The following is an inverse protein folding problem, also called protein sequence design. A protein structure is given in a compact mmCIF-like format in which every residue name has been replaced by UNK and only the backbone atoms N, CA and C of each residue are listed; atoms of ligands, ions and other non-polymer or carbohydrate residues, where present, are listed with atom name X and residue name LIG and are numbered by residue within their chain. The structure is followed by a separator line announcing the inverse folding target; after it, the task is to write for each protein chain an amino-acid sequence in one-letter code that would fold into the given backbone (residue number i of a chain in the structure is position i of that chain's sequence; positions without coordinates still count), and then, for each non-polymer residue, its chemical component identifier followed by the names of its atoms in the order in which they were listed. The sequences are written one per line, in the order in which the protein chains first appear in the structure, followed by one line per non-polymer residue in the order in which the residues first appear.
data_IF_323112065769
#
_entry.id   IF_323112065769
#
_cell.length_a   1.000
_cell.length_b   1.000
_cell.length_c   1.000
_cell.angle_alpha   90.00
_cell.angle_beta   90.00
_cell.angle_gamma   90.00
#
_symmetry.space_group_name_H-M   'P 1'
#
loop_
_entity.id
_entity.type
_entity.pdbx_description
1 polymer ?
#
# COMPACT_ATOMS: atom_id res chain seq x y z
N UNK A 1 26.99 -52.56 -31.00
CA UNK A 1 27.18 -53.07 -29.80
C UNK A 1 26.57 -53.00 -28.46
N UNK A 2 25.79 -54.25 -28.32
CA UNK A 2 25.15 -55.17 -27.76
C UNK A 2 24.44 -54.48 -26.52
N UNK A 3 23.08 -54.61 -26.22
CA UNK A 3 22.24 -56.35 -25.72
C UNK A 3 22.16 -55.73 -24.24
N UNK A 4 20.87 -55.77 -23.77
CA UNK A 4 20.04 -56.84 -23.14
C UNK A 4 19.25 -56.12 -21.88
N UNK A 5 17.82 -56.04 -21.80
CA UNK A 5 16.59 -56.72 -21.84
C UNK A 5 16.67 -57.54 -20.66
N UNK A 6 15.51 -57.86 -19.94
CA UNK A 6 15.11 -58.67 -19.13
C UNK A 6 13.69 -58.04 -18.45
N UNK A 7 12.67 -58.08 -18.91
CA UNK A 7 11.45 -58.57 -19.02
C UNK A 7 11.12 -59.99 -17.72
N UNK A 8 10.22 -59.64 -17.05
CA UNK A 8 9.19 -60.53 -16.70
C UNK A 8 8.37 -60.09 -15.47
N UNK A 9 7.20 -60.15 -14.93
CA UNK A 9 5.81 -60.56 -15.68
C UNK A 9 4.59 -60.58 -15.06
N UNK A 10 3.70 -59.73 -15.25
CA UNK A 10 2.49 -60.34 -14.76
C UNK A 10 2.13 -61.48 -13.78
N UNK A 11 0.83 -61.37 -13.17
CA UNK A 11 -0.19 -61.85 -12.41
C UNK A 11 -0.56 -61.46 -11.22
N UNK A 12 -1.87 -61.17 -10.06
CA UNK A 12 -2.75 -62.09 -11.12
C UNK A 12 -4.11 -61.21 -10.17
N UNK A 13 -5.46 -61.22 -10.47
CA UNK A 13 -6.86 -61.37 -9.88
C UNK A 13 -6.99 -60.44 -8.54
N UNK A 14 -7.95 -59.53 -9.21
CA UNK A 14 -9.46 -59.25 -8.89
C UNK A 14 -10.19 -59.67 -7.98
N UNK A 15 -10.38 -58.90 -7.23
CA UNK A 15 -12.09 -59.19 -6.59
C UNK A 15 -12.46 -57.54 -6.07
N UNK A 16 -13.48 -57.37 -6.68
CA UNK A 16 -14.04 -55.83 -6.61
C UNK A 16 -14.96 -56.41 -5.07
N UNK A 17 -15.17 -55.17 -4.08
CA UNK A 17 -16.30 -54.63 -3.77
C UNK A 17 -16.28 -53.43 -3.57
N UNK A 18 -17.59 -52.93 -3.92
CA UNK A 18 -18.15 -51.75 -3.99
C UNK A 18 -18.44 -51.23 -2.51
N UNK A 19 -17.81 -49.96 -1.67
CA UNK A 19 -18.27 -49.52 -0.62
C UNK A 19 -18.73 -48.22 -0.98
N UNK A 20 -19.68 -47.65 -1.27
CA UNK A 20 -20.19 -46.44 -1.16
C UNK A 20 -20.18 -45.65 -0.16
N UNK A 21 -19.04 -45.10 0.17
CA UNK A 21 -18.45 -44.01 1.50
C UNK A 21 -19.31 -42.73 1.11
N UNK A 22 -20.57 -42.80 1.24
CA UNK A 22 -20.97 -41.14 2.06
C UNK A 22 -20.22 -39.98 2.48
N UNK A 23 -19.17 -39.34 2.42
CA UNK A 23 -18.36 -38.48 3.47
C UNK A 23 -19.67 -37.83 4.12
N UNK A 24 -19.36 -37.91 4.93
CA UNK A 24 -20.11 -37.12 5.94
C UNK A 24 -19.31 -35.40 5.77
N UNK A 25 -20.14 -34.65 5.58
CA UNK A 25 -19.68 -33.19 5.79
C UNK A 25 -19.17 -32.88 7.23
N UNK A 26 -17.49 -32.45 6.70
CA UNK A 26 -16.45 -32.14 7.95
C UNK A 26 -17.05 -31.05 8.65
N UNK A 27 -17.86 -31.00 9.74
CA UNK A 27 -17.92 -29.82 10.87
C UNK A 27 -17.00 -29.41 10.94
N UNK A 28 -16.94 -27.77 10.81
CA UNK A 28 -15.82 -27.29 10.63
C UNK A 28 -15.28 -27.13 12.25
N UNK A 29 -13.93 -27.45 12.54
CA UNK A 29 -13.55 -27.58 13.81
C UNK A 29 -13.42 -26.43 14.43
N UNK A 30 -14.46 -26.50 15.21
CA UNK A 30 -13.68 -25.21 16.19
C UNK A 30 -12.89 -25.08 16.98
N UNK A 31 -12.19 -24.44 15.66
CA UNK A 31 -10.66 -24.17 16.56
C UNK A 31 -10.47 -23.40 17.75
N UNK A 32 -9.85 -24.31 18.30
CA UNK A 32 -9.11 -23.53 19.96
C UNK A 32 -8.61 -22.53 19.57
N UNK A 33 -9.11 -21.37 20.77
CA UNK A 33 -8.55 -20.26 21.07
C UNK A 33 -6.66 -19.97 20.88
N UNK A 34 -6.09 -20.17 19.84
CA UNK A 34 -4.96 -20.38 19.90
C UNK A 34 -4.22 -19.04 20.96
N UNK A 35 -3.73 -19.16 21.68
CA UNK A 35 -2.85 -18.53 23.07
C UNK A 35 -1.97 -17.83 22.56
N UNK A 36 -2.23 -16.36 22.58
CA UNK A 36 -0.77 -15.41 22.49
C UNK A 36 0.12 -16.38 23.14
N UNK A 37 1.66 -16.43 22.91
CA UNK A 37 2.64 -17.29 23.19
C UNK A 37 2.93 -16.42 23.92
N UNK A 38 3.96 -16.51 25.53
CA UNK A 38 4.13 -16.24 25.96
C UNK A 38 5.09 -14.33 25.88
N UNK A 39 4.79 -13.79 26.10
CA UNK A 39 5.52 -12.71 25.97
C UNK A 39 7.16 -12.82 26.34
N UNK A 40 7.74 -12.69 25.80
CA UNK A 40 9.16 -13.75 25.81
C UNK A 40 10.10 -12.41 26.17
N UNK A 41 9.73 -10.98 25.43
CA UNK A 41 10.95 -9.79 25.89
C UNK A 41 10.50 -8.57 24.88
N UNK A 42 9.85 -7.21 25.74
CA UNK A 42 9.79 -6.48 24.63
C UNK A 42 11.11 -5.67 24.22
N UNK A 43 11.07 -5.39 23.22
CA UNK A 43 12.18 -5.12 22.29
C UNK A 43 11.89 -3.80 22.62
N UNK A 44 12.57 -2.74 23.61
CA UNK A 44 12.44 -0.92 23.22
C UNK A 44 13.25 -1.20 22.06
N UNK A 45 12.74 0.28 21.75
CA UNK A 45 12.91 0.70 20.37
C UNK A 45 14.81 0.98 19.82
N UNK A 46 14.81 0.64 18.96
CA UNK A 46 16.16 0.53 18.34
C UNK A 46 16.64 2.07 17.96
N UNK A 47 16.96 2.81 18.80
CA UNK A 47 17.52 3.99 18.31
C UNK A 47 18.77 4.05 17.87
N UNK A 48 18.52 5.08 17.06
CA UNK A 48 19.97 5.38 16.20
C UNK A 48 21.40 5.38 17.02
N UNK A 49 22.36 4.65 17.00
CA UNK A 49 23.13 5.06 18.03
C UNK A 49 23.86 6.22 18.05
N UNK A 50 23.83 7.27 18.03
CA UNK A 50 24.51 8.44 17.98
C UNK A 50 23.59 9.46 18.28
N UNK A 51 23.00 10.09 19.06
CA UNK A 51 21.87 10.41 19.52
C UNK A 51 22.63 11.41 20.89
N UNK A 52 23.16 12.15 21.20
CA UNK A 52 24.02 12.62 22.78
C UNK A 52 22.21 12.25 23.69
N UNK A 53 22.44 12.15 24.90
CA UNK A 53 21.76 12.21 25.59
C UNK A 53 21.09 13.40 26.28
N UNK A 54 21.42 14.46 25.83
CA UNK A 54 21.28 16.43 26.19
C UNK A 54 20.10 16.34 25.02
N UNK A 55 20.12 15.84 24.06
CA UNK A 55 19.38 16.04 22.67
C UNK A 55 18.63 15.00 22.68
N UNK A 56 18.59 13.80 22.77
CA UNK A 56 17.38 13.45 23.20
C UNK A 56 16.25 13.51 24.58
N UNK A 57 16.88 14.19 25.41
CA UNK A 57 16.28 14.43 26.44
C UNK A 57 15.46 15.90 26.18
N UNK A 58 16.20 17.23 25.20
CA UNK A 58 15.48 18.10 24.80
C UNK A 58 14.61 17.70 23.82
N UNK A 59 14.60 16.51 22.66
CA UNK A 59 13.66 16.08 21.66
C UNK A 59 12.32 15.78 22.59
N UNK A 60 12.09 14.74 23.90
CA UNK A 60 11.47 13.97 24.01
C UNK A 60 10.92 15.53 25.57
N UNK A 61 11.54 16.56 25.38
CA UNK A 61 10.62 17.54 25.85
C UNK A 61 10.14 18.30 25.12
N UNK A 62 10.69 18.57 23.70
CA UNK A 62 9.61 19.57 22.76
C UNK A 62 8.22 18.61 22.52
N UNK A 63 8.72 17.14 22.37
CA UNK A 63 7.47 15.91 22.62
C UNK A 63 6.19 16.39 23.17
N UNK A 64 6.69 16.52 24.31
CA UNK A 64 5.97 16.56 26.07
C UNK A 64 5.48 18.25 26.16
N UNK A 65 6.23 19.02 25.82
CA UNK A 65 5.64 20.65 25.88
C UNK A 65 4.93 21.04 25.12
N UNK A 66 4.07 20.01 24.42
CA UNK A 66 2.61 20.16 23.38
C UNK A 66 1.74 20.44 24.12
N UNK A 67 1.02 21.20 24.67
CA UNK A 67 0.15 21.59 25.34
C UNK A 67 -0.72 20.58 25.83
N UNK A 68 -1.68 19.26 26.52
CA UNK A 68 -2.74 18.77 26.16
C UNK A 68 -3.88 19.37 25.57
N UNK A 69 -3.49 19.03 24.21
CA UNK A 69 -4.53 18.96 23.17
C UNK A 69 -5.99 18.10 23.49
N UNK A 70 -6.92 19.15 23.87
CA UNK A 70 -7.74 18.25 23.82
C UNK A 70 -8.04 16.91 22.91
N UNK A 71 -8.28 15.61 22.81
CA UNK A 71 -8.54 15.26 21.83
C UNK A 71 -9.37 15.56 20.99
N UNK A 72 -9.10 16.06 19.65
CA UNK A 72 -10.13 16.47 19.11
C UNK A 72 -10.14 15.29 17.81
N UNK A 73 -11.55 14.56 17.53
CA UNK A 73 -11.49 13.90 16.90
C UNK A 73 -11.29 14.48 15.29
N UNK A 74 -10.36 13.43 14.17
CA UNK A 74 -10.52 13.37 12.81
C UNK A 74 -11.79 13.68 12.48
N UNK A 75 -11.56 15.02 11.53
CA UNK A 75 -13.00 14.76 10.56
C UNK A 75 -13.37 13.50 10.23
N UNK A 76 -14.65 12.90 9.73
CA UNK A 76 -14.65 11.77 9.55
C UNK A 76 -14.72 10.59 10.09
N UNK A 77 -14.32 11.00 11.76
CA UNK A 77 -13.90 9.47 12.69
C UNK A 77 -15.28 8.71 12.39
N UNK A 78 -16.45 9.58 13.06
CA UNK A 78 -17.75 8.68 12.91
C UNK A 78 -18.01 8.03 11.66
N UNK A 79 -17.61 8.35 10.35
CA UNK A 79 -17.96 7.34 9.35
C UNK A 79 -17.15 5.62 9.42
N UNK A 80 -17.55 5.26 9.18
CA UNK A 80 -17.71 3.27 9.37
C UNK A 80 -16.81 2.99 7.76
N UNK A 81 -16.14 3.01 7.99
CA UNK A 81 -15.18 2.28 6.34
C UNK A 81 -15.03 0.64 6.87
N UNK A 82 -15.75 0.03 5.74
CA UNK A 82 -15.53 -1.77 6.25
C UNK A 82 -15.20 -2.16 4.72
N UNK A 83 -14.61 -3.35 4.78
CA UNK A 83 -13.99 -4.15 3.54
C UNK A 83 -14.99 -5.49 3.95
N UNK A 84 -15.41 -5.55 2.72
CA UNK A 84 -16.20 -7.14 2.74
C UNK A 84 -15.93 -8.39 1.62
N UNK A 85 -16.37 -9.33 1.16
CA UNK A 85 -16.10 -9.99 0.25
C UNK A 85 -16.77 -9.27 -0.79
N UNK A 86 -16.94 -8.10 -1.19
CA UNK A 86 -17.62 -7.54 -2.31
C UNK A 86 -16.42 -6.57 -2.88
N UNK A 87 -16.21 -6.32 -1.83
CA UNK A 87 -14.62 -5.73 -2.17
C UNK A 87 -13.67 -6.66 -2.92
N UNK A 88 -13.32 -7.76 -2.23
CA UNK A 88 -12.57 -8.81 -3.17
C UNK A 88 -12.07 -8.61 -4.39
N UNK A 89 -11.32 -8.77 -5.26
CA UNK A 89 -11.05 -8.91 -6.50
C UNK A 89 -11.08 -9.90 -7.13
N UNK A 90 -11.92 -9.72 -8.33
CA UNK A 90 -12.57 -11.39 -9.48
C UNK A 90 -11.26 -12.26 -9.24
N UNK A 91 -10.29 -11.72 -9.85
CA UNK A 91 -8.56 -12.65 -9.80
C UNK A 91 -7.49 -11.60 -9.11
N UNK A 92 -6.63 -12.44 -8.28
CA UNK A 92 -5.46 -11.88 -7.50
C UNK A 92 -4.25 -12.70 -8.31
N UNK A 93 -3.54 -12.12 -9.73
CA UNK A 93 -2.88 -13.31 -10.06
C UNK A 93 -1.77 -13.30 -9.35
N UNK A 94 -1.53 -13.27 -7.63
CA UNK A 94 -0.17 -13.31 -7.13
C UNK A 94 -0.29 -12.97 -5.68
N UNK A 95 -1.55 -13.26 -5.00
CA UNK A 95 -1.70 -13.79 -3.82
C UNK A 95 -1.16 -12.60 -2.55
N UNK A 96 -1.61 -11.20 -2.91
CA UNK A 96 -1.24 -10.57 -2.01
C UNK A 96 0.25 -10.06 -2.23
N UNK A 97 0.93 -10.33 -3.32
CA UNK A 97 2.14 -9.16 -3.59
C UNK A 97 2.22 -8.82 -4.18
N UNK A 98 0.96 -7.72 -5.21
CA UNK A 98 0.77 -6.68 -6.37
C UNK A 98 0.62 -5.46 -5.80
N UNK A 99 1.46 -4.80 -5.94
CA UNK A 99 1.70 -3.68 -5.99
C UNK A 99 0.00 -2.41 -5.75
N UNK A 100 -0.26 -2.32 -4.66
CA UNK A 100 -1.45 -1.10 -5.12
C UNK A 100 -0.99 -0.04 -6.32
N UNK A 101 -1.70 -0.09 -7.23
CA UNK A 101 -1.75 1.07 -8.30
C UNK A 101 -2.98 1.81 -8.73
N UNK A 102 -2.65 3.06 -9.00
CA UNK A 102 -4.24 3.73 -8.59
C UNK A 102 -4.14 4.35 -9.80
N UNK A 103 -5.48 4.86 -10.39
CA UNK A 103 -5.53 5.94 -11.90
C UNK A 103 -6.15 6.92 -11.75
N UNK A 104 -5.87 8.00 -10.30
CA UNK A 104 -6.40 9.16 -10.48
C UNK A 104 -6.18 10.73 -11.12
N UNK A 105 -7.34 11.64 -11.31
CA UNK A 105 -7.13 12.69 -11.78
C UNK A 105 -5.80 13.59 -10.99
N UNK A 106 -5.33 14.14 -11.48
CA UNK A 106 -3.72 14.88 -10.89
C UNK A 106 -3.62 16.05 -11.85
N UNK A 107 -4.36 17.04 -11.51
CA UNK A 107 -4.42 18.56 -12.66
C UNK A 107 -5.06 18.45 -12.85
N UNK A 108 -6.17 18.14 -13.07
CA UNK A 108 -7.01 17.93 -14.69
C UNK A 108 -6.91 16.75 -15.67
N UNK A 109 -5.84 16.11 -15.39
CA UNK A 109 -5.30 14.76 -16.12
C UNK A 109 -5.08 13.61 -15.14
N UNK A 110 -5.87 12.96 -16.45
CA UNK A 110 -5.88 11.33 -15.84
C UNK A 110 -4.78 10.43 -15.81
N UNK A 111 -4.39 10.63 -14.60
CA UNK A 111 -2.57 9.82 -14.59
C UNK A 111 -3.09 7.75 -14.60
N UNK A 112 -2.69 7.83 -15.07
CA UNK A 112 -2.29 5.93 -14.89
C UNK A 112 -0.96 5.50 -14.43
N UNK A 113 -0.82 4.49 -13.93
CA UNK A 113 0.51 3.77 -13.14
C UNK A 113 0.62 5.15 -11.65
N UNK A 114 0.32 5.11 -10.96
CA UNK A 114 0.03 5.86 -9.70
C UNK A 114 0.56 4.75 -8.84
N UNK A 115 1.67 5.07 -8.02
CA UNK A 115 1.85 3.82 -7.25
C UNK A 115 1.42 4.46 -6.14
N UNK A 116 0.84 3.78 -4.90
CA UNK A 116 0.60 3.45 -3.72
C UNK A 116 1.74 3.07 -3.11
N UNK A 117 2.33 3.97 -2.01
CA UNK A 117 3.12 3.86 -1.12
C UNK A 117 3.28 4.05 0.62
N UNK A 118 2.22 3.55 1.35
CA UNK A 118 2.24 3.69 2.69
C UNK A 118 3.31 3.96 3.50
N UNK A 119 4.72 3.32 2.94
CA UNK A 119 6.05 3.44 3.78
C UNK A 119 6.90 5.08 3.70
N UNK A 120 6.39 5.47 1.98
CA UNK A 120 6.90 7.14 1.80
C UNK A 120 6.21 7.79 2.72
N UNK A 121 6.61 9.09 2.84
CA UNK A 121 6.59 10.42 3.68
C UNK A 121 6.26 11.29 2.66
N UNK A 122 6.59 10.83 1.43
CA UNK A 122 6.60 12.30 0.21
C UNK A 122 6.07 11.36 -0.63
N UNK A 123 5.43 11.95 -1.75
CA UNK A 123 4.91 12.29 -2.74
C UNK A 123 5.83 12.24 -3.88
N UNK A 124 6.23 11.31 -5.10
CA UNK A 124 6.86 11.97 -5.71
C UNK A 124 6.11 12.02 -7.37
N UNK A 125 6.62 12.96 -8.25
CA UNK A 125 6.47 13.06 -9.52
C UNK A 125 7.81 12.83 -10.45
N UNK A 126 7.86 12.03 -11.39
CA UNK A 126 9.16 11.57 -12.32
C UNK A 126 8.91 13.02 -13.18
N UNK A 127 10.07 12.98 -13.53
CA UNK A 127 10.52 14.59 -14.35
C UNK A 127 9.37 13.89 -15.80
N UNK A 128 10.12 12.70 -16.28
CA UNK A 128 8.85 12.85 -17.34
C UNK A 128 7.72 12.73 -17.25
N UNK A 129 7.31 12.39 -16.08
CA UNK A 129 5.50 12.65 -16.20
C UNK A 129 5.42 14.47 -16.05
N UNK A 130 6.39 15.13 -15.80
CA UNK A 130 6.06 16.51 -15.45
C UNK A 130 5.98 16.84 -16.76
N UNK A 131 6.73 16.90 -17.25
CA UNK A 131 7.24 17.14 -18.88
C UNK A 131 5.87 16.59 -19.61
N UNK A 132 4.97 15.80 -19.42
CA UNK A 132 4.27 14.97 -20.54
C UNK A 132 3.08 16.17 -20.07
N UNK A 133 2.68 16.02 -18.45
CA UNK A 133 1.62 16.93 -18.26
C UNK A 133 1.56 18.13 -18.59
N UNK A 134 2.77 18.78 -19.48
CA UNK A 134 3.08 20.79 -19.65
C UNK A 134 3.05 21.17 -18.47
N UNK A 135 3.71 20.38 -17.25
CA UNK A 135 3.16 21.28 -16.32
C UNK A 135 4.42 22.73 -16.45
N UNK A 136 3.78 23.85 -16.00
CA UNK A 136 4.50 25.42 -16.62
C UNK A 136 5.89 25.16 -15.72
N UNK A 137 6.83 25.31 -16.32
CA UNK A 137 8.19 25.49 -15.17
C UNK A 137 8.11 26.84 -13.56
N UNK A 138 7.45 27.84 -14.02
CA UNK A 138 7.09 28.98 -12.73
C UNK A 138 6.32 28.24 -11.81
N UNK A 139 5.42 27.36 -11.50
CA UNK A 139 4.79 26.79 -10.35
C UNK A 139 6.04 25.88 -9.69
N UNK A 140 7.05 25.36 -10.57
CA UNK A 140 8.24 24.69 -10.09
C UNK A 140 9.09 25.44 -9.10
N UNK A 141 8.68 25.32 -7.56
CA UNK A 141 9.51 25.89 -6.48
C UNK A 141 10.87 25.03 -6.40
N UNK A 142 12.21 25.62 -6.26
CA UNK A 142 13.04 25.65 -5.21
C UNK A 142 12.93 24.28 -4.13
N UNK A 143 13.57 23.10 -4.13
CA UNK A 143 13.54 22.40 -2.44
C UNK A 143 14.98 21.86 -2.13
N UNK A 144 15.27 21.94 -1.21
CA UNK A 144 16.28 20.90 -0.45
C UNK A 144 15.90 19.32 0.17
N UNK A 145 14.54 18.85 -0.54
CA UNK A 145 14.62 17.83 -0.21
C UNK A 145 15.51 16.73 -0.58
N UNK A 146 15.37 16.21 0.24
CA UNK A 146 15.81 14.58 -0.36
C UNK A 146 15.25 13.87 0.71
N UNK A 147 15.81 12.38 -0.12
CA UNK A 147 14.81 11.45 0.08
C UNK A 147 16.08 9.79 -0.22
N UNK A 148 16.30 9.10 1.25
CA UNK A 148 16.67 7.49 0.99
C UNK A 148 15.99 6.77 0.65
N UNK A 149 16.29 5.87 -0.47
CA UNK A 149 15.77 4.82 -0.94
C UNK A 149 15.91 3.40 0.06
N UNK A 150 15.68 2.30 0.02
CA UNK A 150 15.44 1.18 1.04
C UNK A 150 17.47 0.57 0.92
N UNK A 151 18.07 1.06 -0.43
CA UNK A 151 19.71 0.74 -0.91
C UNK A 151 20.70 1.91 0.44
N UNK A 152 20.95 1.54 1.28
CA UNK A 152 21.59 2.28 2.23
C UNK A 152 23.16 3.08 1.75
N UNK A 153 23.29 4.56 1.88
CA UNK A 153 24.53 5.25 1.26
C UNK A 153 23.80 5.95 -0.01
N UNK A 154 22.68 5.42 -0.60
CA UNK A 154 21.93 6.50 -1.86
C UNK A 154 20.78 7.38 -1.29
N UNK A 155 21.39 8.56 -1.72
CA UNK A 155 20.70 9.60 -1.85
C UNK A 155 20.01 10.39 -2.24
N UNK A 156 18.77 10.81 -2.84
CA UNK A 156 18.36 11.52 -4.42
C UNK A 156 17.95 12.94 -3.75
N UNK A 157 17.95 13.63 -4.41
CA UNK A 157 17.76 14.92 -4.51
C UNK A 157 16.75 15.36 -5.73
N UNK A 158 15.67 15.74 -5.13
CA UNK A 158 14.54 16.30 -5.53
C UNK A 158 15.29 17.78 -6.47
N UNK A 159 14.68 17.83 -7.70
CA UNK A 159 14.99 18.79 -8.55
C UNK A 159 14.15 20.04 -8.39
N UNK A 160 12.84 19.34 -7.70
CA UNK A 160 12.02 20.90 -7.27
C UNK A 160 10.60 20.23 -6.59
N UNK A 161 9.46 21.49 -6.31
CA UNK A 161 8.61 20.75 -5.76
C UNK A 161 7.22 21.51 -6.62
N UNK A 162 6.08 20.73 -6.56
CA UNK A 162 4.71 21.21 -7.43
C UNK A 162 3.78 20.80 -6.66
N UNK A 163 2.73 22.12 -6.14
CA UNK A 163 1.66 21.57 -5.86
C UNK A 163 0.88 21.22 -6.58
N UNK A 164 0.07 19.89 -6.71
CA UNK A 164 -1.45 19.78 -7.60
C UNK A 164 -2.15 19.93 -7.25
N UNK A 165 -3.43 19.77 -7.54
CA UNK A 165 -4.82 18.83 -7.19
C UNK A 165 -4.83 17.02 -7.70
N UNK A 166 -5.32 16.76 -6.66
CA UNK A 166 -5.40 15.09 -6.73
C UNK A 166 -6.87 15.23 -6.52
N UNK A 167 -7.70 14.01 -7.24
CA UNK A 167 -9.08 14.27 -7.28
C UNK A 167 -9.20 12.03 -7.46
N UNK A 168 -9.90 11.86 -6.32
CA UNK A 168 -10.35 10.59 -6.25
C UNK A 168 -11.80 10.45 -6.29
N UNK A 169 -12.19 9.48 -6.95
CA UNK A 169 -13.79 9.22 -7.22
C UNK A 169 -14.63 8.92 -8.36
N UNK A 170 -15.63 9.16 -8.32
CA UNK A 170 -16.42 9.44 -9.79
C UNK A 170 -16.92 10.46 -9.99
N UNK A 171 -17.07 10.95 -11.27
CA UNK A 171 -18.19 12.70 -11.50
C UNK A 171 -19.53 12.59 -10.47
N UNK A 172 -19.95 11.44 -9.61
CA UNK A 172 -20.98 11.89 -9.04
C UNK A 172 -20.51 11.75 -7.33
N UNK A 173 -19.31 11.38 -7.24
CA UNK A 173 -18.90 11.18 -6.04
C UNK A 173 -17.32 11.47 -5.58
N UNK A 174 -16.80 12.86 -5.56
CA UNK A 174 -15.43 12.65 -5.27
C UNK A 174 -14.54 13.55 -4.47
N UNK A 175 -13.80 13.22 -4.32
CA UNK A 175 -12.80 14.35 -3.10
C UNK A 175 -11.88 14.83 -4.10
N UNK A 176 -11.26 16.16 -3.89
CA UNK A 176 -10.44 16.70 -4.18
C UNK A 176 -9.02 17.45 -2.95
N UNK A 177 -7.67 17.13 -3.28
CA UNK A 177 -7.00 18.00 -2.18
C UNK A 177 -6.00 18.26 -2.92
N UNK A 178 -5.33 19.32 -2.70
CA UNK A 178 -3.91 19.93 -2.95
C UNK A 178 -2.76 18.80 -2.23
N UNK A 179 -1.97 18.44 -3.38
CA UNK A 179 -0.80 18.01 -2.76
C UNK A 179 0.54 18.45 -3.03
N UNK A 180 1.20 18.54 -2.24
CA UNK A 180 3.13 18.86 -2.61
C UNK A 180 3.69 17.63 -3.31
N UNK A 181 4.16 18.02 -4.24
CA UNK A 181 4.97 16.29 -5.26
C UNK A 181 6.56 17.32 -5.04
N UNK A 182 7.22 15.91 -4.85
CA UNK A 182 8.62 16.36 -5.19
C UNK A 182 8.64 15.32 -6.33
N UNK A 183 9.89 16.55 -7.22
CA UNK A 183 10.32 16.16 -8.93
C UNK A 183 11.51 15.65 -8.34
N UNK A 184 11.46 14.15 -8.93
CA UNK A 184 12.94 13.12 -9.14
C UNK A 184 13.38 13.18 -10.73
N UNK A 185 14.56 12.99 -10.95
CA UNK A 185 15.12 13.36 -11.86
C UNK A 185 15.17 12.06 -12.47
N UNK A 186 15.09 10.78 -12.20
CA UNK A 186 14.96 9.69 -13.01
C UNK A 186 14.26 8.92 -13.35
N UNK A 187 13.79 8.04 -14.39
CA UNK A 187 12.77 7.29 -15.06
C UNK A 187 12.45 6.40 -14.10
N UNK A 188 11.02 5.70 -14.26
CA UNK A 188 10.30 4.71 -13.24
C UNK A 188 9.23 4.41 -14.67
N UNK A 189 8.83 3.23 -14.15
CA UNK A 189 7.85 2.71 -14.82
C UNK A 189 5.89 3.31 -14.61
N UNK A 190 6.35 4.17 -13.14
CA UNK A 190 5.00 4.83 -12.98
C UNK A 190 5.10 6.30 -12.72
N UNK A 191 4.02 6.69 -13.24
CA UNK A 191 3.82 8.19 -13.11
C UNK A 191 3.85 9.76 -12.12
N UNK A 192 3.92 8.61 -10.99
CA UNK A 192 4.23 9.41 -9.74
C UNK A 192 4.13 8.38 -8.66
N UNK A 193 4.44 8.52 -7.83
CA UNK A 193 3.78 7.92 -5.97
C UNK A 193 3.28 8.73 -5.13
N UNK A 194 2.21 7.84 -4.44
CA UNK A 194 1.65 8.65 -3.20
C UNK A 194 1.84 8.33 -2.22
N UNK A 195 2.40 9.10 -1.28
CA UNK A 195 3.14 8.87 0.29
C UNK A 195 1.96 8.41 1.46
N UNK A 196 2.05 8.09 2.69
CA UNK A 196 1.47 8.31 3.51
C UNK A 196 0.74 9.95 3.76
N UNK A 197 1.08 11.04 3.61
CA UNK A 197 0.71 12.24 3.79
C UNK A 197 -0.46 12.27 2.42
N UNK A 198 -0.50 11.80 1.57
CA UNK A 198 -1.72 11.44 1.03
C UNK A 198 -2.77 10.94 1.47
N UNK A 199 -2.81 9.84 2.57
CA UNK A 199 -3.62 9.25 2.72
C UNK A 199 -4.49 10.14 3.48
N UNK A 200 -3.36 10.41 4.49
CA UNK A 200 -3.72 11.01 5.83
C UNK A 200 -4.37 12.44 5.56
N UNK A 201 -4.07 13.01 4.44
CA UNK A 201 -5.00 14.59 3.76
C UNK A 201 -6.59 13.60 3.66
N UNK A 202 -6.45 12.69 3.05
CA UNK A 202 -8.27 12.08 2.58
C UNK A 202 -8.84 11.40 3.41
N UNK A 203 -7.88 11.24 4.78
CA UNK A 203 -8.51 9.66 6.01
C UNK A 203 -8.83 9.07 4.86
N UNK A 204 -7.84 8.21 4.25
CA UNK A 204 -8.04 7.05 3.79
C UNK A 204 -7.47 5.99 3.74
N UNK A 205 -8.29 4.95 4.01
CA UNK A 205 -7.75 3.58 4.52
C UNK A 205 -7.82 2.35 3.21
N UNK A 206 -6.01 1.63 3.07
CA UNK A 206 -5.65 1.53 2.42
C UNK A 206 -5.82 -0.32 2.64
N UNK A 207 -6.12 -0.73 1.61
CA UNK A 207 -6.45 -2.71 1.42
C UNK A 207 -5.57 -2.96 0.78
N UNK A 208 -4.12 -3.68 0.87
CA UNK A 208 -3.06 -3.95 -0.18
C UNK A 208 -3.51 -5.41 -0.82
N UNK A 209 -4.35 -6.20 -0.11
CA UNK A 209 -4.62 -7.33 -0.17
C UNK A 209 -5.96 -7.66 -1.28
N UNK A 210 -6.63 -6.47 -0.94
CA UNK A 210 -7.81 -6.12 -1.63
C UNK A 210 -7.73 -5.11 -3.00
N UNK A 211 -6.32 -4.56 -2.70
CA UNK A 211 -6.16 -3.61 -4.24
C UNK A 211 -7.09 -2.46 -3.79
N UNK A 212 -7.52 -2.22 -2.98
CA UNK A 212 -8.32 -1.09 -2.83
C UNK A 212 -8.22 0.13 -1.78
N UNK A 213 -8.42 1.74 -1.92
CA UNK A 213 -8.69 2.34 -1.60
C UNK A 213 -10.05 2.89 -0.63
N UNK A 214 -10.36 3.14 0.21
CA UNK A 214 -11.73 3.60 0.62
C UNK A 214 -11.44 5.15 1.60
N UNK A 215 -12.16 6.26 1.67
CA UNK A 215 -12.44 7.14 2.05
C UNK A 215 -13.63 7.82 2.12
N UNK A 216 -14.05 8.24 3.32
CA UNK A 216 -15.75 9.33 3.95
C UNK A 216 -15.82 9.95 2.87
N UNK A 217 -16.75 10.50 2.51
CA UNK A 217 -17.00 11.77 2.22
C UNK A 217 -18.51 12.12 2.83
N UNK A 218 -19.11 13.06 2.65
CA UNK A 218 -20.69 13.47 3.15
C UNK A 218 -21.86 12.68 2.73
N UNK A 219 -21.59 12.40 1.40
CA UNK A 219 -22.53 11.36 0.51
C UNK A 219 -22.54 9.92 0.48
N UNK A 220 -21.45 9.51 2.21
CA UNK A 220 -20.91 8.35 2.20
C UNK A 220 -19.63 7.71 2.03
N UNK A 221 -19.13 6.66 1.51
CA UNK A 221 -18.06 6.04 1.63
C UNK A 221 -17.33 6.21 -0.05
N UNK A 222 -16.55 6.69 -0.29
CA UNK A 222 -16.00 6.60 -1.86
C UNK A 222 -14.84 5.62 -1.56
N UNK A 223 -15.14 4.86 -2.90
CA UNK A 223 -14.54 3.77 -3.08
C UNK A 223 -13.20 3.36 -4.36
N UNK A 224 -12.74 3.65 -4.07
CA UNK A 224 -10.96 3.83 -5.45
C UNK A 224 -10.68 2.31 -6.01
N UNK A 225 -11.34 1.63 -6.86
CA UNK A 225 -10.36 0.38 -7.20
C UNK A 225 -8.77 0.62 -7.75
N UNK A 226 -8.44 -0.20 -7.42
CA UNK A 226 -6.53 -0.71 -7.84
C UNK A 226 -6.67 -1.05 -9.13
N UNK A 227 -5.54 -1.01 -9.86
CA UNK A 227 -5.67 -1.35 -11.64
C UNK A 227 -4.95 -2.34 -11.36
N UNK A 228 -5.45 -3.48 -11.41
CA UNK A 228 -5.12 -5.22 -11.50
C UNK A 228 -3.91 -5.23 -12.25
N UNK A 229 -4.19 -4.69 -13.77
CA UNK A 229 -3.46 -5.25 -14.87
C UNK A 229 -2.14 -5.05 -14.80
N UNK A 230 -2.23 -3.44 -14.07
CA UNK A 230 -0.80 -2.51 -14.00
C UNK A 230 -0.22 -3.10 -12.46
N UNK A 231 -0.95 -3.68 -11.44
CA UNK A 231 -0.27 -4.26 -10.15
C UNK A 231 1.16 -4.88 -10.48
N UNK A 232 1.44 -5.38 -10.87
CA UNK A 232 2.42 -6.29 -11.70
C UNK A 232 3.97 -5.80 -11.08
#
# INVERSE_FOLDING_TARGET
MFKQAGKLSAENRDKGLHSDDEEEPRQPNTGGQKRLPPQVQTVNMIYATHIPKRERKRALRDVYALEPVTPKFNPWSSCSITFDRRDHPTSIRHGGFSALVLDPIINGLHLTRVLVDGGSSLNLLYQDTVRKMGIDPSRIKPTKTTFKGVIPGVEVHCTGSVTLEVVFGSPDNFRSKELIFNIVPFRSGYHALLGQTTFAKFNAVLHYAYLKLKMPDPRGVITVNGNTERSL
#
